data_IF_745223322707
#
_entry.id   IF_745223322707
#
_cell.length_a   1.000
_cell.length_b   1.000
_cell.length_c   1.000
_cell.angle_alpha   90.00
_cell.angle_beta   90.00
_cell.angle_gamma   90.00
#
_symmetry.space_group_name_H-M   'P 1'
#
loop_
_entity.id
_entity.type
_entity.pdbx_description
1 polymer ?
#
# COMPACT_ATOMS: atom_id res chain seq x y z
N UNK A 1 13.83 -22.19 19.05
CA UNK A 1 13.32 -21.83 18.68
C UNK A 1 13.88 -21.10 18.06
N UNK A 2 13.39 -21.20 18.03
CA UNK A 2 13.75 -20.59 17.72
C UNK A 2 13.92 -19.52 17.24
N UNK A 3 13.51 -19.44 17.14
CA UNK A 3 13.93 -18.86 16.96
C UNK A 3 14.01 -18.07 16.24
N UNK A 4 13.75 -18.51 16.56
CA UNK A 4 14.23 -17.87 16.13
C UNK A 4 13.90 -17.45 15.44
N UNK A 5 13.84 -16.97 15.89
CA UNK A 5 14.36 -16.45 15.17
C UNK A 5 14.71 -15.82 14.28
N UNK A 6 14.29 -15.98 14.94
CA UNK A 6 14.86 -15.62 14.05
C UNK A 6 14.79 -15.00 13.43
N UNK A 7 14.99 -14.94 13.51
CA UNK A 7 15.68 -14.27 13.41
C UNK A 7 15.51 -13.72 12.71
N UNK A 8 15.14 -13.98 12.74
CA UNK A 8 15.62 -13.17 12.77
C UNK A 8 15.98 -12.91 12.27
N UNK A 9 16.22 -12.70 12.11
CA UNK A 9 16.69 -12.53 11.96
C UNK A 9 17.45 -12.02 11.93
N UNK A 10 17.49 -11.96 12.17
CA UNK A 10 17.96 -11.94 12.32
C UNK A 10 18.56 -11.62 11.25
N UNK A 11 18.95 -11.29 11.53
CA UNK A 11 19.45 -11.30 10.77
C UNK A 11 20.68 -10.55 10.36
N UNK A 12 19.98 -10.28 10.90
CA UNK A 12 20.21 -10.14 10.46
C UNK A 12 21.12 -10.09 9.83
N UNK A 13 21.57 -9.77 9.81
CA UNK A 13 22.07 -9.04 10.18
C UNK A 13 22.80 -9.08 9.92
N UNK A 14 22.99 -9.27 10.24
CA UNK A 14 24.04 -9.06 9.88
C UNK A 14 25.05 -9.01 9.57
N UNK A 15 24.74 -8.95 8.74
CA UNK A 15 25.18 -8.71 8.46
C UNK A 15 25.64 -7.70 8.15
N UNK A 16 25.44 -7.98 8.15
CA UNK A 16 25.37 -6.88 8.33
C UNK A 16 25.97 -6.24 8.07
N UNK A 17 26.20 -6.53 8.40
CA UNK A 17 27.22 -5.56 9.03
C UNK A 17 27.55 -4.32 8.27
N UNK A 18 28.73 -4.32 7.51
CA UNK A 18 28.91 -3.22 7.03
C UNK A 18 27.55 -2.49 6.58
N UNK A 19 26.61 -2.19 7.08
CA UNK A 19 25.64 -1.65 6.69
C UNK A 19 25.87 -0.42 6.07
N UNK A 20 25.66 -0.09 4.92
CA UNK A 20 25.90 1.15 4.08
C UNK A 20 24.63 2.00 3.95
N UNK A 21 24.54 3.18 4.85
CA UNK A 21 23.13 3.51 5.33
C UNK A 21 23.29 4.10 3.66
N UNK A 22 21.63 4.29 2.95
CA UNK A 22 21.74 4.78 1.43
C UNK A 22 21.30 6.27 2.00
N UNK A 23 21.66 6.94 0.72
CA UNK A 23 21.40 8.35 0.70
C UNK A 23 19.52 8.45 0.56
N UNK A 24 19.60 9.76 0.41
CA UNK A 24 17.49 9.79 0.54
C UNK A 24 17.39 9.56 -0.93
N UNK A 25 17.97 9.52 -1.79
CA UNK A 25 17.76 9.06 -3.33
C UNK A 25 17.45 7.23 -3.19
N UNK A 26 18.37 7.00 -3.27
CA UNK A 26 18.26 5.63 -2.61
C UNK A 26 17.28 5.01 -1.97
N UNK A 27 16.73 5.85 -0.79
CA UNK A 27 15.86 4.78 -0.25
C UNK A 27 14.71 5.20 -0.56
N UNK A 28 14.18 6.64 -1.50
CA UNK A 28 13.00 6.83 -1.55
C UNK A 28 12.90 5.89 -2.94
N UNK A 29 13.86 5.82 -3.89
CA UNK A 29 13.33 4.91 -4.94
C UNK A 29 13.41 3.70 -4.30
N UNK A 30 13.76 2.87 -3.26
CA UNK A 30 14.03 2.00 -2.94
C UNK A 30 12.62 1.71 -2.02
N UNK A 31 11.95 2.50 -1.49
CA UNK A 31 10.38 2.55 -1.12
C UNK A 31 9.31 2.57 -2.06
N UNK A 32 9.39 3.61 -3.71
CA UNK A 32 8.61 3.27 -4.33
C UNK A 32 8.62 2.19 -5.00
N UNK A 33 9.61 1.88 -5.03
CA UNK A 33 9.93 0.09 -5.59
C UNK A 33 8.84 -0.70 -4.94
N UNK A 34 8.80 -0.50 -3.68
CA UNK A 34 8.09 -1.75 -3.08
C UNK A 34 6.85 -1.57 -3.06
N UNK A 35 6.03 -0.62 -3.48
CA UNK A 35 4.68 0.06 -3.63
C UNK A 35 4.16 -0.39 -5.07
N UNK A 36 3.69 -1.35 -5.56
CA UNK A 36 3.08 -1.68 -6.94
C UNK A 36 2.00 -1.56 -7.40
N UNK A 37 1.96 -1.05 -8.22
CA UNK A 37 0.57 -0.41 -8.91
C UNK A 37 -0.31 -1.68 -8.80
N UNK A 38 0.49 -2.95 -9.69
CA UNK A 38 -0.73 -3.73 -9.77
C UNK A 38 -0.65 -5.04 -8.45
N UNK A 39 -0.07 -4.76 -7.50
CA UNK A 39 0.15 -5.55 -6.21
C UNK A 39 -1.36 -6.34 -5.94
N UNK A 40 -1.63 -7.26 -5.52
CA UNK A 40 -2.88 -7.71 -4.94
C UNK A 40 -2.21 -8.13 -3.77
N UNK A 41 -3.81 -8.01 -3.15
CA UNK A 41 -3.67 -8.46 -1.78
C UNK A 41 -3.85 -9.64 -1.79
N UNK A 42 -3.70 -10.55 -0.78
CA UNK A 42 -3.52 -11.68 -0.26
C UNK A 42 -5.22 -12.55 -0.27
N UNK A 43 -5.85 -13.37 -1.14
CA UNK A 43 -6.75 -13.96 -1.40
C UNK A 43 -7.40 -13.34 -2.17
N UNK A 44 -7.01 -12.16 -3.21
CA UNK A 44 -7.97 -11.18 -4.38
C UNK A 44 -7.81 -11.72 -4.97
N UNK A 45 -8.70 -12.05 -6.10
CA UNK A 45 -8.99 -12.92 -7.44
C UNK A 45 -9.56 -12.11 -8.34
N UNK A 46 -8.96 -11.12 -9.02
CA UNK A 46 -9.60 -10.10 -10.04
C UNK A 46 -10.41 -11.16 -10.92
N UNK A 47 -10.58 -12.36 -11.06
CA UNK A 47 -11.34 -12.94 -11.99
C UNK A 47 -12.70 -13.66 -11.21
N UNK A 48 -12.63 -13.22 -10.18
CA UNK A 48 -14.11 -13.58 -9.30
C UNK A 48 -15.16 -13.67 -9.94
N UNK A 49 -16.05 -14.80 -10.79
CA UNK A 49 -17.27 -14.58 -11.21
C UNK A 49 -18.35 -13.88 -9.59
N UNK A 50 -18.35 -13.63 -8.59
CA UNK A 50 -19.03 -13.96 -7.74
C UNK A 50 -19.02 -12.34 -7.08
N UNK A 51 -20.30 -11.62 -6.76
CA UNK A 51 -20.88 -10.15 -6.88
C UNK A 51 -20.12 -9.86 -5.16
N UNK A 52 -20.33 -10.75 -4.70
CA UNK A 52 -20.20 -10.85 -2.89
C UNK A 52 -18.75 -10.41 -3.12
N UNK A 53 -17.59 -11.49 -3.85
CA UNK A 53 -16.02 -11.05 -3.72
C UNK A 53 -16.06 -9.68 -3.80
N UNK A 54 -16.58 -9.13 -5.19
CA UNK A 54 -16.62 -7.90 -5.71
C UNK A 54 -16.62 -6.63 -4.94
N UNK A 55 -17.72 -7.04 -4.14
CA UNK A 55 -18.56 -6.16 -3.20
C UNK A 55 -17.17 -5.82 -1.85
N UNK A 56 -16.93 -6.91 -1.22
CA UNK A 56 -16.08 -7.07 -0.19
C UNK A 56 -14.91 -6.09 -0.45
N UNK A 57 -13.94 -6.72 -1.86
CA UNK A 57 -12.83 -5.90 -1.88
C UNK A 57 -13.00 -4.71 -1.79
N UNK A 58 -14.31 -3.86 -2.54
CA UNK A 58 -14.51 -2.60 -2.64
C UNK A 58 -14.60 -2.15 -1.34
N UNK A 59 -15.03 -2.79 -0.30
CA UNK A 59 -14.76 -2.41 1.16
C UNK A 59 -13.58 -2.25 1.63
N UNK A 60 -12.67 -3.38 1.34
CA UNK A 60 -11.53 -3.42 1.98
C UNK A 60 -10.56 -2.12 1.68
N UNK A 61 -10.88 -1.97 0.10
CA UNK A 61 -9.66 -0.69 -0.61
C UNK A 61 -9.92 0.13 0.01
N UNK A 62 -11.65 0.80 0.15
CA UNK A 62 -11.90 2.00 0.07
C UNK A 62 -11.66 2.29 1.90
N UNK A 63 -11.87 1.55 2.72
CA UNK A 63 -11.27 1.17 4.33
C UNK A 63 -9.67 1.57 4.12
N UNK A 64 -8.92 1.04 3.23
CA UNK A 64 -7.90 1.22 3.12
C UNK A 64 -7.14 2.56 3.02
N UNK A 65 -8.08 3.11 1.68
CA UNK A 65 -7.46 4.11 1.26
C UNK A 65 -7.76 5.12 2.15
N UNK A 66 -8.99 5.29 2.96
CA UNK A 66 -9.51 6.32 3.70
C UNK A 66 -8.31 6.43 4.57
N UNK A 67 -8.09 5.53 5.52
CA UNK A 67 -6.69 4.57 6.45
C UNK A 67 -5.65 5.94 5.73
N UNK A 68 -4.97 5.46 4.89
CA UNK A 68 -4.20 6.32 4.04
C UNK A 68 -3.87 7.51 3.58
N UNK A 69 -5.12 8.36 3.38
CA UNK A 69 -5.75 9.62 3.01
C UNK A 69 -5.62 10.12 4.68
N UNK A 70 -5.90 9.35 5.60
CA UNK A 70 -5.75 10.20 7.19
C UNK A 70 -4.00 10.09 7.18
N UNK A 71 -3.34 9.15 7.19
CA UNK A 71 -2.31 9.41 7.53
C UNK A 71 -1.20 10.48 6.63
N UNK A 72 -1.70 10.66 4.91
CA UNK A 72 -1.46 11.48 4.34
C UNK A 72 -1.02 12.82 5.26
N UNK A 73 -2.64 13.11 5.35
CA UNK A 73 -2.98 14.74 6.02
C UNK A 73 -2.21 15.07 7.29
N UNK A 74 -2.07 13.98 8.16
CA UNK A 74 -1.03 13.95 9.54
C UNK A 74 0.39 14.58 9.13
N UNK A 75 0.74 13.60 7.80
CA UNK A 75 2.12 13.55 7.73
C UNK A 75 2.44 14.96 6.92
N UNK A 76 1.78 15.84 6.00
CA UNK A 76 1.37 16.74 5.16
C UNK A 76 1.63 18.14 6.74
N UNK A 77 0.48 17.80 7.73
CA UNK A 77 0.82 18.92 8.53
C UNK A 77 2.38 18.70 9.69
N UNK A 78 2.54 17.44 9.67
CA UNK A 78 4.12 17.28 9.84
C UNK A 78 5.29 18.29 9.12
N UNK A 79 5.10 17.72 7.94
CA UNK A 79 6.31 18.46 7.13
C UNK A 79 6.25 19.64 6.98
N UNK A 80 4.99 20.21 7.07
CA UNK A 80 5.29 22.00 6.99
C UNK A 80 5.67 22.39 8.46
N UNK A 81 5.64 21.62 9.55
CA UNK A 81 6.00 22.75 10.44
C UNK A 81 7.70 22.16 10.84
N UNK A 82 9.12 21.56 9.92
CA UNK A 82 9.93 21.35 10.60
C UNK A 82 10.40 22.07 9.54
N UNK A 83 11.59 22.73 10.38
CA UNK A 83 12.57 23.42 10.37
C UNK A 83 14.37 22.82 10.19
N UNK A 84 14.25 21.28 10.46
CA UNK A 84 15.39 20.61 10.26
C UNK A 84 15.25 19.91 9.19
N UNK A 85 16.15 20.22 8.09
CA UNK A 85 16.36 19.78 6.85
C UNK A 85 16.42 18.41 6.61
N UNK A 86 17.21 17.37 7.58
CA UNK A 86 17.28 16.09 7.20
C UNK A 86 15.57 15.44 7.84
N UNK A 87 15.23 15.97 8.96
CA UNK A 87 14.11 15.44 9.17
C UNK A 87 13.21 15.46 7.89
N UNK A 88 12.93 16.57 6.85
CA UNK A 88 11.94 17.45 6.40
C UNK A 88 12.44 16.35 5.25
N UNK A 89 13.21 16.24 4.76
CA UNK A 89 13.63 15.31 3.89
C UNK A 89 13.46 13.85 4.31
N UNK A 90 13.20 13.19 5.14
CA UNK A 90 13.08 12.01 5.45
C UNK A 90 11.47 11.86 5.66
N UNK A 91 10.82 12.84 5.64
CA UNK A 91 9.13 12.92 6.28
C UNK A 91 8.82 13.07 4.33
N UNK A 92 9.13 13.35 3.89
CA UNK A 92 8.91 13.97 2.50
C UNK A 92 9.18 12.52 1.96
N UNK A 93 10.33 11.70 1.92
CA UNK A 93 10.19 10.41 1.51
C UNK A 93 8.78 9.47 1.71
N UNK A 94 8.96 9.30 3.04
CA UNK A 94 7.35 8.53 3.74
C UNK A 94 6.11 9.20 3.04
N UNK A 95 6.05 10.61 3.05
CA UNK A 95 4.90 11.12 2.48
C UNK A 95 4.57 10.58 0.83
N UNK A 96 6.05 10.47 0.28
CA UNK A 96 5.72 10.04 -1.15
C UNK A 96 5.40 8.52 -1.47
N UNK A 97 5.88 7.65 -0.26
CA UNK A 97 5.47 6.40 -0.14
C UNK A 97 4.00 6.32 0.09
N UNK A 98 3.49 7.08 0.76
CA UNK A 98 2.04 7.47 1.05
C UNK A 98 1.55 7.47 -0.07
N UNK A 99 1.51 8.64 -0.72
CA UNK A 99 0.98 9.07 -1.32
C UNK A 99 0.68 7.59 -3.05
N UNK A 100 2.35 7.16 -2.84
CA UNK A 100 2.07 6.11 -4.05
C UNK A 100 1.25 5.18 -3.35
N UNK A 101 0.93 4.63 -2.04
CA UNK A 101 0.25 3.54 -1.91
C UNK A 101 -1.70 4.32 -1.54
N UNK A 102 -1.66 5.30 -1.57
CA UNK A 102 -3.20 5.49 -1.74
C UNK A 102 -3.48 5.53 -2.77
N UNK A 103 -2.80 6.12 -4.11
CA UNK A 103 -2.73 6.12 -5.56
C UNK A 103 -3.33 4.47 -5.92
N UNK A 104 -2.29 3.66 -5.53
CA UNK A 104 -2.59 2.01 -5.56
C UNK A 104 -3.70 1.53 -4.55
N UNK A 105 -4.30 1.88 -4.14
CA UNK A 105 -5.47 1.87 -3.48
C UNK A 105 -7.00 2.56 -4.14
N UNK A 106 -6.29 3.75 -4.53
CA UNK A 106 -7.85 4.52 -5.45
C UNK A 106 -8.25 3.55 -6.78
N UNK A 107 -6.49 2.95 -7.46
CA UNK A 107 -7.13 2.13 -8.72
C UNK A 107 -7.83 0.66 -8.19
N UNK A 108 -7.20 0.19 -7.50
CA UNK A 108 -8.31 -1.02 -7.01
C UNK A 108 -9.26 -0.75 -6.92
N UNK A 109 -9.65 0.00 -5.96
CA UNK A 109 -11.14 0.52 -5.51
C UNK A 109 -11.79 0.55 -6.80
N UNK A 110 -11.67 1.41 -7.46
CA UNK A 110 -12.06 1.89 -8.75
C UNK A 110 -12.20 0.56 -9.63
N UNK A 111 -11.28 -0.52 -9.51
CA UNK A 111 -11.81 -1.60 -10.58
C UNK A 111 -12.84 -2.47 -9.47
N UNK A 112 -12.37 -2.70 -8.39
CA UNK A 112 -13.46 -3.40 -7.97
C UNK A 112 -14.63 -3.07 -8.33
N UNK A 113 -15.60 -1.52 -7.45
CA UNK A 113 -16.22 -0.76 -7.97
C UNK A 113 -16.87 -1.09 -9.08
N UNK A 114 -16.19 -1.20 -10.23
CA UNK A 114 -16.83 -1.27 -11.77
C UNK A 114 -17.08 -2.86 -11.79
N UNK A 115 -15.99 -3.91 -11.28
CA UNK A 115 -16.48 -4.89 -11.36
C UNK A 115 -17.61 -5.52 -11.00
N UNK A 116 -17.94 -4.91 -9.50
CA UNK A 116 -19.17 -5.25 -8.72
C UNK A 116 -19.91 -4.71 -9.94
N UNK A 117 -20.27 -3.54 -10.34
CA UNK A 117 -21.30 -3.07 -11.08
C UNK A 117 -21.59 -4.56 -12.32
N UNK A 118 -20.43 -4.93 -13.05
CA UNK A 118 -20.42 -5.46 -14.34
C UNK A 118 -20.97 -7.14 -13.59
N UNK A 119 -20.74 -7.70 -12.39
CA UNK A 119 -20.81 -8.63 -12.18
C UNK A 119 -22.64 -8.41 -11.65
N UNK A 120 -23.18 -7.56 -11.00
CA UNK A 120 -24.34 -7.46 -10.83
C UNK A 120 -25.61 -7.18 -12.04
N UNK A 121 -24.86 -6.53 -12.87
CA UNK A 121 -25.44 -6.63 -14.10
C UNK A 121 -25.59 -7.43 -15.11
N UNK A 122 -24.37 -8.22 -14.65
CA UNK A 122 -24.86 -10.10 -15.66
C UNK A 122 -25.51 -10.94 -14.85
N UNK A 123 -25.73 -10.75 -13.47
CA UNK A 123 -26.61 -11.53 -12.41
C UNK A 123 -28.08 -10.90 -12.74
N UNK A 124 -28.38 -10.11 -12.89
CA UNK A 124 -30.04 -9.54 -13.29
C UNK A 124 -30.13 -10.12 -14.77
N UNK A 125 -29.53 -10.25 -15.32
CA UNK A 125 -29.44 -10.72 -17.03
C UNK A 125 -29.97 -12.09 -17.01
N UNK A 126 -29.24 -12.68 -16.10
CA UNK A 126 -29.06 -14.26 -15.93
C UNK A 126 -30.24 -15.02 -14.90
N UNK A 127 -30.46 -14.06 -14.62
CA UNK A 127 -31.87 -14.47 -13.67
C UNK A 127 -33.11 -14.09 -14.60
N UNK A 128 -33.37 -13.53 -15.47
CA UNK A 128 -34.47 -13.33 -16.75
C UNK A 128 -34.36 -14.65 -17.36
#
# INVERSE_FOLDING_TARGET
MGVVNAGAQGDSEADGGAARVPDHQEARDAALDAVEPERLLEGEDERTAYVDDAVHWTKVYAELLDFKRSLLAVAERQLSSMEDEAESEVKDTDLKVLMAEAARFERRLDFWRERADELKASSVTDSE
#
